data_IF_713060788112
#
_entry.id   IF_713060788112
#
_cell.length_a   1.000
_cell.length_b   1.000
_cell.length_c   1.000
_cell.angle_alpha   90.00
_cell.angle_beta   90.00
_cell.angle_gamma   90.00
#
_symmetry.space_group_name_H-M   'P 1'
#
loop_
_entity.id
_entity.type
_entity.pdbx_description
1 polymer ?
#
# COMPACT_ATOMS: atom_id res chain seq x y z
N UNK A 1 -31.62 -8.07 45.17
CA UNK A 1 -29.96 -8.02 44.97
C UNK A 1 -29.98 -8.69 43.55
N UNK A 2 -30.97 -8.92 42.68
CA UNK A 2 -30.37 -9.62 41.47
C UNK A 2 -30.69 -8.96 39.92
N UNK A 3 -30.91 -7.67 40.14
CA UNK A 3 -31.42 -6.32 39.57
C UNK A 3 -29.81 -5.72 38.73
N UNK A 4 -29.18 -5.92 39.73
CA UNK A 4 -27.67 -5.15 39.47
C UNK A 4 -26.41 -5.88 38.41
N UNK A 5 -26.83 -6.79 38.63
CA UNK A 5 -25.85 -7.91 37.94
C UNK A 5 -26.00 -7.92 36.40
N UNK A 6 -26.93 -7.34 35.95
CA UNK A 6 -27.63 -7.65 34.71
C UNK A 6 -27.00 -6.86 33.59
N UNK A 7 -26.56 -5.45 34.50
CA UNK A 7 -26.43 -4.31 33.47
C UNK A 7 -24.65 -4.00 33.38
N UNK A 8 -24.24 -4.36 34.36
CA UNK A 8 -22.33 -4.41 34.19
C UNK A 8 -21.82 -5.35 33.06
N UNK A 9 -22.85 -6.43 32.69
CA UNK A 9 -22.00 -7.21 31.74
C UNK A 9 -22.85 -6.83 30.30
N UNK A 10 -23.89 -6.05 29.86
CA UNK A 10 -24.14 -5.17 28.59
C UNK A 10 -23.79 -4.07 28.76
N UNK A 11 -22.65 -3.47 29.17
CA UNK A 11 -21.52 -2.03 29.22
C UNK A 11 -20.25 -2.77 28.72
N UNK A 12 -19.80 -3.94 28.81
CA UNK A 12 -18.39 -4.65 28.58
C UNK A 12 -18.19 -4.82 27.52
N UNK A 13 -19.27 -5.47 26.74
CA UNK A 13 -19.72 -6.05 24.88
C UNK A 13 -19.75 -4.79 24.14
N UNK A 14 -19.81 -3.76 24.57
CA UNK A 14 -19.27 -2.50 24.01
C UNK A 14 -18.57 -2.08 23.45
N UNK A 15 -17.03 -2.93 23.54
CA UNK A 15 -15.67 -2.70 23.49
C UNK A 15 -14.80 -3.88 22.96
N UNK A 16 -14.44 -3.51 21.85
CA UNK A 16 -14.03 -4.27 20.38
C UNK A 16 -14.68 -5.02 19.78
N UNK A 17 -16.12 -4.24 18.96
CA UNK A 17 -15.64 -4.63 17.67
C UNK A 17 -14.82 -3.64 16.93
N UNK A 18 -13.16 -4.11 17.17
CA UNK A 18 -12.18 -4.01 16.42
C UNK A 18 -12.60 -4.27 15.03
N UNK A 19 -12.91 -3.28 14.18
CA UNK A 19 -12.43 -3.96 12.47
C UNK A 19 -11.13 -3.14 12.99
N UNK A 20 -10.22 -4.49 12.26
CA UNK A 20 -9.15 -3.82 12.14
C UNK A 20 -9.60 -3.31 10.28
N UNK A 21 -9.48 -2.11 10.67
CA UNK A 21 -8.90 -0.74 10.28
C UNK A 21 -7.34 -1.09 10.07
N UNK A 22 -6.97 -1.14 8.02
CA UNK A 22 -5.66 -1.49 8.07
C UNK A 22 -5.45 0.16 8.64
N UNK A 23 -4.18 -0.12 9.49
CA UNK A 23 -3.82 1.28 9.84
C UNK A 23 -3.22 2.03 9.04
N UNK A 24 -3.93 3.22 8.72
CA UNK A 24 -3.73 4.02 7.46
C UNK A 24 -2.84 4.71 7.78
N UNK A 25 -1.67 5.27 6.81
CA UNK A 25 -0.69 5.69 6.79
C UNK A 25 -1.33 7.44 6.63
N UNK A 26 -0.98 8.96 8.01
CA UNK A 26 -1.10 9.61 7.28
C UNK A 26 -0.60 10.69 7.07
N UNK A 27 -0.75 10.76 5.57
CA UNK A 27 0.04 11.42 4.42
C UNK A 27 0.71 13.00 4.82
N UNK A 28 1.82 13.87 4.76
CA UNK A 28 2.21 14.85 4.81
C UNK A 28 2.83 15.27 3.58
N UNK A 29 2.88 16.50 3.44
CA UNK A 29 3.72 17.71 2.29
C UNK A 29 4.96 17.03 2.31
N UNK A 30 5.26 17.22 3.85
CA UNK A 30 6.89 16.97 3.93
C UNK A 30 7.55 15.21 3.56
N UNK A 31 6.62 14.61 3.11
CA UNK A 31 6.57 13.50 3.37
C UNK A 31 7.84 13.04 2.05
N UNK A 32 9.49 12.45 2.82
CA UNK A 32 9.85 12.18 1.79
C UNK A 32 11.00 10.66 2.20
N UNK A 33 10.83 9.77 1.40
CA UNK A 33 11.60 8.64 1.35
C UNK A 33 11.63 7.93 2.66
N UNK A 34 9.59 7.82 3.18
CA UNK A 34 9.61 7.54 4.06
C UNK A 34 9.24 5.61 3.87
N UNK A 35 10.03 4.67 4.76
CA UNK A 35 9.19 3.52 4.57
C UNK A 35 8.06 2.92 5.27
N UNK A 36 6.94 2.64 4.51
CA UNK A 36 5.36 2.59 4.76
C UNK A 36 5.17 1.03 4.98
N UNK A 37 5.88 -0.01 5.00
CA UNK A 37 6.00 -1.04 5.22
C UNK A 37 5.01 -1.50 6.56
N UNK A 38 5.14 -0.82 7.98
CA UNK A 38 4.60 -0.81 9.04
C UNK A 38 2.87 -0.98 9.04
N UNK A 39 2.46 -0.54 7.41
CA UNK A 39 1.25 0.34 7.52
C UNK A 39 0.48 -0.81 6.25
N UNK A 40 1.45 -1.92 5.97
CA UNK A 40 1.17 -2.75 4.89
C UNK A 40 0.61 -3.95 4.97
N UNK A 41 -0.49 -4.38 4.57
CA UNK A 41 -0.86 -5.77 4.65
C UNK A 41 -0.09 -6.72 3.16
N UNK A 42 0.01 -7.97 3.65
CA UNK A 42 0.27 -8.76 2.60
C UNK A 42 -1.03 -9.74 2.48
N UNK A 43 -1.34 -10.27 1.10
CA UNK A 43 -2.15 -11.27 1.10
C UNK A 43 -1.66 -12.47 1.05
N UNK A 44 -2.41 -13.67 1.72
CA UNK A 44 -1.67 -15.11 1.80
C UNK A 44 -2.84 -15.68 1.15
N UNK A 45 -3.40 -15.76 0.59
CA UNK A 45 -4.96 -16.57 0.20
C UNK A 45 -4.45 -17.16 -1.58
N UNK A 46 -2.88 -17.17 -1.97
CA UNK A 46 -2.47 -17.62 -2.95
C UNK A 46 -2.23 -16.82 -4.36
N UNK A 47 -2.17 -17.25 -5.55
CA UNK A 47 -1.52 -16.73 -6.31
C UNK A 47 -3.14 -16.31 -7.66
N UNK A 48 -3.35 -14.53 -7.70
CA UNK A 48 -4.78 -14.12 -8.07
C UNK A 48 -3.67 -13.08 -9.22
N UNK A 49 -5.00 -13.11 -10.24
CA UNK A 49 -4.50 -12.01 -11.49
C UNK A 49 -5.11 -10.83 -11.47
N UNK A 50 -6.25 -10.72 -10.09
CA UNK A 50 -6.79 -9.63 -9.78
C UNK A 50 -6.89 -9.05 -8.30
N UNK A 51 -6.67 -7.71 -7.56
CA UNK A 51 -6.56 -7.32 -6.67
C UNK A 51 -7.87 -8.60 -5.51
N UNK A 52 -7.61 -9.17 -4.54
CA UNK A 52 -8.33 -10.16 -3.50
C UNK A 52 -8.97 -9.00 -2.97
N UNK A 53 -10.13 -7.98 -3.15
CA UNK A 53 -10.64 -7.47 -2.35
C UNK A 53 -10.99 -7.66 -1.00
N UNK A 54 -12.04 -8.54 -1.21
CA UNK A 54 -13.03 -8.88 0.29
C UNK A 54 -12.13 -10.41 0.74
N UNK A 55 -11.51 -10.48 0.90
CA UNK A 55 -10.95 -11.99 1.71
C UNK A 55 -10.01 -11.51 3.00
N UNK A 56 -10.42 -12.33 3.81
CA UNK A 56 -9.73 -12.33 5.06
C UNK A 56 -8.55 -12.36 5.46
N UNK A 57 -7.76 -12.83 4.26
CA UNK A 57 -6.11 -13.68 4.54
C UNK A 57 -5.27 -12.52 4.36
N UNK A 58 -5.50 -11.02 4.48
CA UNK A 58 -4.83 -9.85 4.53
C UNK A 58 -3.99 -9.98 6.01
N UNK A 59 -2.95 -9.86 6.37
CA UNK A 59 -2.24 -9.88 7.45
C UNK A 59 -1.05 -8.49 7.24
N UNK A 60 -0.79 -8.07 8.51
CA UNK A 60 0.20 -6.96 8.74
C UNK A 60 1.37 -7.31 7.89
N UNK A 61 2.23 -6.63 7.52
CA UNK A 61 3.64 -7.18 6.52
C UNK A 61 4.62 -7.02 7.76
N UNK A 62 5.40 -7.78 7.92
CA UNK A 62 6.47 -8.19 9.14
C UNK A 62 7.27 -7.72 8.70
N UNK A 63 8.30 -7.36 9.50
CA UNK A 63 10.07 -7.03 9.18
C UNK A 63 10.66 -8.23 8.04
N UNK A 64 10.36 -9.51 8.68
CA UNK A 64 10.82 -10.70 8.55
C UNK A 64 10.76 -11.06 6.74
N UNK A 65 9.78 -10.29 6.02
CA UNK A 65 8.92 -10.72 5.04
C UNK A 65 9.53 -9.70 4.33
N UNK A 66 10.15 -8.85 4.52
CA UNK A 66 10.37 -7.47 3.39
C UNK A 66 11.46 -8.54 2.75
N UNK A 67 12.64 -8.79 3.37
CA UNK A 67 13.23 -9.56 1.94
C UNK A 67 12.74 -10.93 1.94
N UNK A 68 12.70 -10.97 0.77
CA UNK A 68 12.05 -12.81 0.56
C UNK A 68 12.84 -14.14 -0.01
N UNK A 69 14.07 -13.02 -0.19
CA UNK A 69 15.28 -14.12 -0.86
C UNK A 69 15.50 -13.98 -2.46
N UNK A 70 15.56 -15.24 -2.74
CA UNK A 70 15.51 -15.74 -4.09
C UNK A 70 13.83 -16.63 -4.44
N UNK A 71 12.71 -15.80 -5.34
CA UNK A 71 11.76 -16.43 -5.47
C UNK A 71 11.41 -16.10 -6.42
N UNK A 72 10.31 -16.22 -7.28
CA UNK A 72 9.91 -15.62 -8.67
C UNK A 72 7.94 -15.64 -8.13
N UNK A 73 7.76 -15.45 -6.55
CA UNK A 73 5.86 -14.98 -6.41
C UNK A 73 5.79 -14.06 -6.96
N UNK A 74 4.21 -13.73 -6.97
CA UNK A 74 3.36 -12.69 -7.16
C UNK A 74 3.20 -12.51 -5.99
N UNK A 75 3.42 -10.88 -5.38
CA UNK A 75 2.83 -10.71 -3.82
C UNK A 75 1.73 -9.57 -3.96
N UNK A 76 0.55 -10.15 -3.44
CA UNK A 76 -0.44 -9.43 -2.92
C UNK A 76 -0.05 -8.43 -1.89
N UNK A 77 -0.16 -6.72 -1.72
CA UNK A 77 -0.32 -5.71 -0.39
C UNK A 77 -1.26 -4.80 -0.75
N UNK A 78 -1.76 -4.29 0.62
CA UNK A 78 -2.89 -3.65 0.55
C UNK A 78 -2.23 -2.17 1.39
N UNK A 79 -2.23 -1.14 1.61
CA UNK A 79 -1.45 0.02 1.66
C UNK A 79 -3.16 0.93 1.62
N UNK A 80 -3.55 1.50 3.00
CA UNK A 80 -4.58 2.86 3.59
C UNK A 80 -3.81 4.20 3.83
N UNK A 81 -4.06 5.10 2.23
CA UNK A 81 -3.43 6.67 2.67
C UNK A 81 -4.46 7.39 2.78
N UNK A 82 -3.79 8.09 4.04
CA UNK A 82 -5.15 9.26 4.27
C UNK A 82 -4.70 10.81 4.65
N UNK A 83 -4.99 11.69 3.88
CA UNK A 83 -4.59 13.21 3.70
C UNK A 83 -5.73 13.80 4.65
N UNK A 84 -5.28 13.81 5.74
CA UNK A 84 -5.90 15.11 7.43
C UNK A 84 -5.69 16.19 6.75
N UNK A 85 -5.21 16.65 5.74
CA UNK A 85 -4.50 18.38 5.49
C UNK A 85 -6.59 19.24 4.51
N UNK A 86 -6.25 19.90 4.39
CA UNK A 86 -7.55 21.27 3.71
C UNK A 86 -6.99 20.67 2.12
N UNK A 87 -5.75 20.53 1.51
CA UNK A 87 -5.33 20.59 0.65
C UNK A 87 -4.94 19.10 -0.10
N UNK A 88 -5.59 18.88 -1.31
CA UNK A 88 -5.22 17.06 -2.16
C UNK A 88 -3.49 17.41 -1.82
N UNK A 89 -2.99 16.17 -1.51
CA UNK A 89 -1.61 15.69 -1.17
C UNK A 89 -1.19 14.19 -2.54
N UNK A 90 -0.26 15.11 -3.98
CA UNK A 90 -0.23 14.40 -4.49
C UNK A 90 0.92 13.38 -4.11
N UNK A 91 1.15 12.42 -4.09
CA UNK A 91 2.00 10.88 -3.00
C UNK A 91 3.00 10.64 -4.56
N UNK A 92 4.13 10.05 -4.55
CA UNK A 92 5.07 9.04 -4.88
C UNK A 92 5.07 7.50 -4.40
N UNK A 93 4.63 6.59 -4.79
CA UNK A 93 5.00 5.30 -4.06
C UNK A 93 6.67 4.76 -5.13
N UNK A 94 7.11 4.07 -4.55
CA UNK A 94 8.75 3.82 -5.25
C UNK A 94 9.08 2.21 -4.55
N UNK A 95 9.04 1.51 -5.61
CA UNK A 95 9.84 0.16 -5.79
C UNK A 95 11.61 0.34 -5.37
N UNK A 96 11.98 -0.25 -3.93
CA UNK A 96 13.17 -0.37 -3.46
C UNK A 96 14.07 -0.44 -4.59
N UNK A 97 14.31 -1.63 -5.05
CA UNK A 97 14.88 -2.17 -6.33
C UNK A 97 14.26 -1.59 -7.84
N UNK A 98 15.74 -1.94 -8.38
CA UNK A 98 15.51 -1.43 -9.93
C UNK A 98 15.02 -2.16 -11.34
N UNK A 99 14.92 -3.10 -10.89
CA UNK A 99 15.09 -4.45 -11.09
C UNK A 99 13.79 -5.39 -11.04
N UNK A 100 13.08 -4.95 -9.95
CA UNK A 100 11.66 -6.12 -10.20
C UNK A 100 11.02 -5.68 -11.36
N UNK A 101 10.29 -7.45 -12.00
CA UNK A 101 10.06 -7.27 -13.32
C UNK A 101 8.62 -6.97 -13.25
N UNK A 102 8.08 -6.93 -11.97
CA UNK A 102 6.53 -6.25 -12.49
C UNK A 102 5.95 -5.63 -10.66
N UNK A 103 5.28 -4.06 -10.97
CA UNK A 103 4.24 -3.39 -9.95
C UNK A 103 3.46 -3.20 -10.99
N UNK A 104 2.08 -4.04 -10.25
CA UNK A 104 0.62 -3.17 -10.70
C UNK A 104 0.22 -2.82 -9.57
N UNK A 105 -0.72 -1.34 -9.43
CA UNK A 105 -1.11 -0.73 -8.34
C UNK A 105 -2.72 -0.34 -9.11
N UNK A 106 -3.71 -0.88 -8.13
CA UNK A 106 -5.27 -0.86 -8.26
C UNK A 106 -5.09 0.33 -7.09
N UNK A 107 -5.63 1.03 -8.01
CA UNK A 107 -6.12 2.72 -6.73
C UNK A 107 -7.33 2.68 -6.51
N UNK A 108 -8.12 3.11 -5.52
CA UNK A 108 -9.55 2.99 -5.05
C UNK A 108 -9.74 4.33 -4.01
N UNK A 109 -10.53 4.63 -4.40
CA UNK A 109 -10.89 6.24 -2.95
C UNK A 109 -11.83 5.14 -2.08
N UNK A 110 -11.91 5.84 -1.38
CA UNK A 110 -12.87 5.75 0.34
C UNK A 110 -13.90 4.40 0.01
N UNK A 111 -14.54 4.79 -1.03
CA UNK A 111 -15.83 4.05 -1.28
C UNK A 111 -15.65 2.59 -1.38
N UNK A 112 -14.48 2.35 -1.76
CA UNK A 112 -13.89 1.32 -2.69
C UNK A 112 -14.28 1.24 -4.24
N UNK A 113 -14.76 1.90 -5.00
CA UNK A 113 -14.34 2.34 -6.27
C UNK A 113 -13.07 2.62 -6.85
N UNK A 114 -12.96 1.34 -7.83
CA UNK A 114 -11.77 1.48 -8.92
C UNK A 114 -11.36 3.28 -9.44
N UNK A 115 -10.36 3.69 -8.89
CA UNK A 115 -10.42 5.19 -9.90
C UNK A 115 -9.16 5.23 -11.35
N UNK A 116 -8.33 4.30 -10.97
CA UNK A 116 -7.02 3.94 -11.57
C UNK A 116 -5.97 2.90 -11.44
N UNK A 117 -6.09 2.14 -12.56
CA UNK A 117 -4.90 0.52 -12.38
C UNK A 117 -3.61 1.20 -13.78
N UNK A 118 -2.44 1.31 -12.62
CA UNK A 118 -0.88 1.31 -12.78
C UNK A 118 -0.03 -0.08 -13.11
N UNK A 119 0.32 0.11 -14.37
CA UNK A 119 1.47 -1.21 -14.65
C UNK A 119 2.43 -0.92 -14.68
N UNK A 120 3.70 -1.28 -14.23
CA UNK A 120 5.23 -1.11 -14.61
C UNK A 120 5.98 -2.23 -14.53
N UNK A 121 5.64 -2.31 -15.81
CA UNK A 121 6.45 -3.87 -16.31
C UNK A 121 7.51 -3.71 -17.11
N UNK A 122 8.69 -4.77 -16.61
CA UNK A 122 10.11 -4.28 -17.22
C UNK A 122 10.49 -5.01 -18.27
N UNK A 123 9.57 -5.87 -19.08
CA UNK A 123 9.36 -6.37 -20.47
C UNK A 123 8.47 -4.86 -21.51
N UNK A 124 8.41 -3.43 -20.83
CA UNK A 124 7.83 -2.75 -21.37
C UNK A 124 8.95 -1.75 -21.48
N UNK A 125 8.64 -0.32 -22.79
CA UNK A 125 10.06 0.33 -23.16
C UNK A 125 10.20 1.39 -21.91
N UNK A 126 10.89 1.95 -21.35
CA UNK A 126 11.21 2.46 -20.29
C UNK A 126 10.72 4.29 -20.19
N UNK A 127 10.28 4.59 -21.65
CA UNK A 127 9.46 5.43 -22.17
C UNK A 127 8.07 5.65 -21.69
N UNK A 128 7.53 4.45 -21.59
CA UNK A 128 6.19 4.32 -21.12
C UNK A 128 6.07 4.44 -19.54
N UNK A 129 6.89 4.45 -19.03
CA UNK A 129 6.57 4.67 -17.17
C UNK A 129 6.28 5.65 -17.37
N UNK A 130 5.04 5.76 -15.78
CA UNK A 130 4.30 7.41 -15.50
C UNK A 130 5.27 8.31 -15.20
N UNK A 131 6.33 8.14 -14.28
CA UNK A 131 7.05 8.38 -13.72
C UNK A 131 8.77 8.28 -14.83
N UNK A 132 9.48 8.95 -14.86
CA UNK A 132 10.85 8.76 -15.49
C UNK A 132 11.71 8.74 -14.81
N UNK A 133 12.44 7.91 -14.19
CA UNK A 133 13.11 7.71 -13.23
C UNK A 133 13.22 6.29 -12.70
N UNK A 134 14.65 5.71 -12.66
CA UNK A 134 15.50 4.72 -12.14
C UNK A 134 15.02 3.37 -11.70
N UNK A 135 14.60 3.39 -10.78
CA UNK A 135 13.09 2.49 -9.85
C UNK A 135 11.87 2.90 -10.65
N UNK A 136 10.71 1.54 -10.50
CA UNK A 136 9.44 1.70 -10.54
C UNK A 136 8.60 2.46 -9.70
N UNK A 137 7.78 3.70 -10.32
CA UNK A 137 7.67 4.63 -9.59
C UNK A 137 6.29 5.08 -9.72
N UNK A 138 5.24 5.19 -9.28
CA UNK A 138 3.94 5.88 -9.68
C UNK A 138 3.59 6.72 -9.10
N UNK A 139 2.98 8.37 -9.46
CA UNK A 139 1.83 9.30 -8.28
C UNK A 139 0.30 8.72 -8.60
N UNK A 140 -0.08 9.66 -7.33
CA UNK A 140 -1.88 9.45 -7.18
C UNK A 140 -1.66 10.90 -6.19
N UNK A 141 -3.16 11.29 -6.09
CA UNK A 141 -3.66 11.99 -5.63
C UNK A 141 -4.99 12.09 -4.50
N UNK A 142 -3.90 11.94 -3.43
CA UNK A 142 -5.23 12.00 -1.73
C UNK A 142 -6.02 13.01 -2.15
N UNK A 143 -7.14 13.59 -2.26
CA UNK A 143 -8.14 14.88 -1.80
C UNK A 143 -8.01 14.46 -0.42
N UNK A 144 -8.54 16.25 -0.10
CA UNK A 144 -8.43 16.75 1.56
C UNK A 144 -9.40 16.02 2.41
N UNK A 145 -9.35 15.46 3.84
CA UNK A 145 -10.03 14.64 4.65
C UNK A 145 -10.02 13.35 3.78
N UNK A 146 -9.89 12.66 2.57
CA UNK A 146 -10.07 11.55 2.42
C UNK A 146 -9.12 10.51 2.36
N UNK A 147 -9.46 9.46 1.58
CA UNK A 147 -8.78 8.49 1.94
C UNK A 147 -8.34 7.65 0.24
N UNK A 148 -7.17 6.71 -0.06
CA UNK A 148 -6.67 5.80 -1.02
C UNK A 148 -6.35 4.72 -0.49
N UNK A 149 -7.10 3.92 -1.18
CA UNK A 149 -6.66 2.37 -0.82
C UNK A 149 -5.64 2.11 -1.79
N UNK A 150 -4.76 1.61 -1.87
CA UNK A 150 -4.08 1.02 -2.77
C UNK A 150 -3.68 -0.55 -2.74
N UNK A 151 -3.78 -1.03 -3.81
CA UNK A 151 -3.76 -2.47 -4.14
C UNK A 151 -2.32 -2.82 -4.51
N UNK A 152 -1.53 -2.91 -4.36
CA UNK A 152 -0.23 -3.47 -5.65
C UNK A 152 0.36 -4.89 -6.05
N UNK A 153 0.32 -5.72 -6.93
CA UNK A 153 0.67 -6.56 -7.41
C UNK A 153 2.48 -6.71 -7.59
N UNK A 154 3.35 -7.16 -7.18
CA UNK A 154 4.61 -7.33 -7.22
C UNK A 154 5.31 -8.20 -7.43
N UNK A 155 6.60 -8.94 -8.02
CA UNK A 155 7.07 -10.01 -8.13
C UNK A 155 8.17 -9.94 -9.53
N UNK A 156 8.97 -11.02 -9.10
CA UNK A 156 9.70 -11.59 -10.47
C UNK A 156 8.90 -12.44 -11.41
N UNK A 157 9.25 -12.09 -12.42
CA UNK A 157 8.73 -13.27 -13.69
C UNK A 157 9.89 -14.81 -13.63
N UNK A 158 11.02 -14.69 -13.36
CA UNK A 158 12.19 -15.36 -12.87
C UNK A 158 12.76 -15.29 -11.46
N UNK A 159 13.19 -16.32 -10.51
CA UNK A 159 13.55 -16.44 -9.53
C UNK A 159 14.67 -15.52 -9.12
N UNK A 160 14.77 -14.97 -8.98
CA UNK A 160 15.71 -13.53 -7.97
C UNK A 160 15.38 -12.66 -6.86
N UNK A 161 16.53 -12.25 -6.57
CA UNK A 161 16.31 -11.36 -4.92
C UNK A 161 14.80 -10.63 -5.19
N UNK A 162 13.73 -10.79 -4.21
CA UNK A 162 12.54 -10.23 -4.11
C UNK A 162 12.96 -9.74 -2.91
N UNK A 163 12.30 -8.43 -3.05
CA UNK A 163 11.82 -7.65 -1.72
C UNK A 163 10.33 -7.17 -1.51
N UNK A 164 9.54 -6.78 -0.99
CA UNK A 164 8.34 -6.19 -0.54
C UNK A 164 8.95 -4.70 -0.10
N UNK A 165 9.50 -4.25 -0.31
CA UNK A 165 9.74 -2.65 0.22
C UNK A 165 9.55 -1.75 -0.58
N UNK A 166 8.10 -0.47 -0.29
CA UNK A 166 7.90 0.39 -1.02
C UNK A 166 8.58 1.71 0.12
N UNK A 167 8.73 2.81 -1.09
CA UNK A 167 9.24 3.88 -0.14
C UNK A 167 7.93 4.79 -0.78
N UNK A 168 7.61 5.86 0.17
CA UNK A 168 6.45 6.79 -0.52
C UNK A 168 7.51 8.15 0.04
N UNK A 169 6.92 9.56 -0.78
CA UNK A 169 7.06 10.65 -0.59
C UNK A 169 6.06 11.46 -1.13
N UNK A 170 5.82 12.54 -1.29
CA UNK A 170 5.27 13.66 -1.40
C UNK A 170 5.79 13.86 -2.88
N UNK A 171 5.07 14.36 -3.80
CA UNK A 171 5.47 14.65 -5.17
C UNK A 171 6.35 15.67 -5.18
N UNK A 172 6.18 16.45 -4.15
CA UNK A 172 7.28 18.01 -4.00
C UNK A 172 8.26 17.23 -3.74
N UNK A 173 8.51 16.52 -2.65
CA UNK A 173 9.69 16.31 -2.32
C UNK A 173 10.36 15.16 -2.99
N UNK A 174 10.09 14.00 -3.86
CA UNK A 174 10.42 13.21 -4.99
C UNK A 174 10.88 13.80 -5.99
N UNK A 175 10.63 15.03 -6.45
CA UNK A 175 11.23 15.57 -7.42
C UNK A 175 12.36 16.70 -6.84
N UNK A 176 12.41 17.22 -5.65
CA UNK A 176 13.63 17.57 -5.29
C UNK A 176 14.72 16.90 -4.91
N UNK A 177 14.54 15.57 -4.62
CA UNK A 177 15.37 14.83 -4.19
C UNK A 177 16.26 13.72 -5.81
N UNK A 178 15.25 13.96 -6.79
CA UNK A 178 15.69 12.85 -7.92
C UNK A 178 16.53 13.10 -8.44
N UNK A 179 17.44 14.00 -8.17
CA UNK A 179 18.97 14.35 -8.91
C UNK A 179 20.05 13.39 -8.20
N UNK A 180 19.97 13.00 -7.21
CA UNK A 180 20.30 11.73 -6.47
C UNK A 180 20.38 10.38 -6.54
#
# INVERSE_FOLDING_TARGET
MKRLLTSILAMILLIYAGFAVAESYQLKPQDSKVEIWQFMERFYGGESDVPPYLNTEWKPLSESELNRGIDNQMHWLRLVLSNPSEQPIEWVMLHENSYVDLVEAYIHNASGELIETIILDDHKPFSERPIAYRKPAFSFTTEPHDQTIVYIRTGMWVADSNTLRFLLSSKQQFEEQRIE
#
